data_IF_627920423157
#
_entry.id   IF_627920423157
#
_cell.length_a   1.000
_cell.length_b   1.000
_cell.length_c   1.000
_cell.angle_alpha   90.00
_cell.angle_beta   90.00
_cell.angle_gamma   90.00
#
_symmetry.space_group_name_H-M   'P 1'
#
loop_
_entity.id
_entity.type
_entity.pdbx_description
1 polymer ?
#
# COMPACT_ATOMS: atom_id res chain seq x y z
N UNK A 1 12.18 56.68 17.03
CA UNK A 1 11.54 55.54 16.01
C UNK A 1 12.40 55.39 14.87
N UNK A 2 13.93 55.33 15.45
CA UNK A 2 15.37 55.32 14.67
C UNK A 2 16.00 53.72 14.78
N UNK A 3 15.23 53.23 15.60
CA UNK A 3 15.95 52.41 16.04
C UNK A 3 15.40 50.61 15.57
N UNK A 4 14.06 50.77 15.39
CA UNK A 4 13.51 49.67 14.26
C UNK A 4 14.07 49.50 12.96
N UNK A 5 15.03 50.47 12.43
CA UNK A 5 14.84 50.31 10.63
C UNK A 5 16.24 49.28 10.43
N UNK A 6 17.03 49.15 11.06
CA UNK A 6 18.57 48.34 11.13
C UNK A 6 18.43 47.07 11.76
N UNK A 7 17.80 46.77 11.92
CA UNK A 7 17.43 44.74 12.10
C UNK A 7 16.88 44.70 11.06
N UNK A 8 16.02 45.53 10.21
CA UNK A 8 15.27 44.88 9.01
C UNK A 8 16.01 44.74 8.21
N UNK A 9 17.25 45.32 7.76
CA UNK A 9 18.15 45.52 6.98
C UNK A 9 19.33 44.48 7.07
N UNK A 10 19.61 44.10 8.37
CA UNK A 10 20.87 42.81 8.38
C UNK A 10 19.89 41.45 8.22
N UNK A 11 18.61 41.18 8.09
CA UNK A 11 18.00 40.24 7.84
C UNK A 11 17.81 40.01 6.70
N UNK A 12 17.30 40.76 5.72
CA UNK A 12 17.45 41.01 4.36
C UNK A 12 18.91 40.55 3.75
N UNK A 13 20.20 40.91 4.20
CA UNK A 13 21.27 40.90 3.48
C UNK A 13 21.86 39.19 4.07
N UNK A 14 21.16 38.60 4.73
CA UNK A 14 21.33 37.42 4.71
C UNK A 14 21.03 36.20 4.07
N UNK A 15 19.32 36.69 4.01
CA UNK A 15 18.42 36.04 2.59
C UNK A 15 18.98 35.87 1.58
N UNK A 16 20.11 36.95 0.97
CA UNK A 16 20.56 36.88 0.12
C UNK A 16 21.93 36.00 -0.37
N UNK A 17 22.79 35.93 0.70
CA UNK A 17 23.72 34.22 0.47
C UNK A 17 23.58 33.26 0.72
N UNK A 18 21.81 32.57 0.88
CA UNK A 18 22.09 31.40 0.85
C UNK A 18 21.56 31.18 -0.45
N UNK A 19 21.40 31.72 -1.12
CA UNK A 19 21.51 30.81 -2.88
C UNK A 19 22.99 30.60 -3.69
N UNK A 20 23.62 30.43 -3.07
CA UNK A 20 25.25 29.70 -3.50
C UNK A 20 25.99 28.77 -2.66
N UNK A 21 25.44 27.47 -2.05
CA UNK A 21 26.07 26.79 -1.85
C UNK A 21 25.39 25.02 -1.93
N UNK A 22 25.78 25.18 -3.43
CA UNK A 22 25.06 23.34 -3.85
C UNK A 22 26.36 22.88 -3.95
N UNK A 23 26.58 21.34 -3.61
CA UNK A 23 27.74 20.50 -3.34
C UNK A 23 28.50 20.15 -2.43
N UNK A 24 28.71 18.79 -1.58
CA UNK A 24 29.45 18.11 -0.53
C UNK A 24 28.62 18.59 0.59
N UNK A 25 28.14 17.33 1.15
CA UNK A 25 27.98 16.40 1.93
C UNK A 25 27.24 15.61 2.57
N UNK A 26 27.88 14.46 1.87
CA UNK A 26 27.34 13.13 2.24
C UNK A 26 27.57 12.71 3.66
N UNK A 27 27.41 11.80 4.30
CA UNK A 27 27.57 11.63 5.49
C UNK A 27 27.05 11.86 6.93
N UNK A 28 25.84 12.64 7.25
CA UNK A 28 25.51 12.94 8.61
C UNK A 28 23.64 12.93 8.92
N UNK A 29 23.12 11.75 8.53
CA UNK A 29 21.89 11.81 8.57
C UNK A 29 21.32 10.67 9.47
N UNK A 30 22.25 9.66 10.00
CA UNK A 30 22.30 8.70 10.81
C UNK A 30 22.05 9.03 12.19
N UNK A 31 22.84 10.31 12.78
CA UNK A 31 22.84 10.34 14.10
C UNK A 31 21.26 11.18 14.68
N UNK A 32 21.11 11.50 14.00
CA UNK A 32 19.78 12.40 14.45
C UNK A 32 18.66 11.44 15.14
N UNK A 33 18.22 10.40 14.34
CA UNK A 33 17.44 9.12 14.97
C UNK A 33 17.61 8.92 16.34
N UNK A 34 18.98 8.25 16.45
CA UNK A 34 19.79 7.66 17.32
C UNK A 34 19.36 8.48 18.73
N UNK A 35 19.66 10.10 18.42
CA UNK A 35 19.58 10.43 19.61
C UNK A 35 17.81 11.14 20.59
N UNK A 36 16.89 10.45 19.48
CA UNK A 36 15.80 10.29 19.75
C UNK A 36 15.43 9.50 20.85
N UNK A 37 15.74 8.34 20.17
CA UNK A 37 15.39 6.37 20.93
C UNK A 37 16.26 6.76 21.88
N UNK A 38 17.44 7.49 22.40
CA UNK A 38 18.55 7.26 23.67
C UNK A 38 17.28 8.46 24.73
N UNK A 39 16.95 9.63 24.25
CA UNK A 39 16.28 10.31 25.14
C UNK A 39 14.97 9.93 25.76
N UNK A 40 14.29 8.80 24.93
CA UNK A 40 13.21 8.04 24.99
C UNK A 40 13.21 6.83 25.97
N UNK A 41 14.34 6.56 25.97
CA UNK A 41 14.73 4.85 27.15
C UNK A 41 14.99 5.80 28.56
N UNK A 42 15.77 7.03 28.65
CA UNK A 42 16.27 7.90 29.51
C UNK A 42 14.93 7.92 30.81
N UNK A 43 13.70 8.59 29.77
CA UNK A 43 12.31 8.56 30.31
C UNK A 43 11.83 8.11 30.82
N UNK A 44 11.81 6.64 30.40
CA UNK A 44 10.88 5.36 30.43
C UNK A 44 11.86 5.02 32.29
N UNK A 45 13.38 4.92 32.55
CA UNK A 45 13.87 4.79 33.16
C UNK A 45 13.30 5.51 34.54
N UNK A 46 13.16 6.89 34.23
CA UNK A 46 12.47 8.16 35.65
C UNK A 46 11.39 7.33 36.05
N UNK A 47 10.57 7.04 35.29
CA UNK A 47 9.31 6.43 35.75
C UNK A 47 9.36 5.26 36.28
N UNK A 48 10.16 4.09 36.40
CA UNK A 48 10.24 2.96 37.00
C UNK A 48 11.02 3.63 38.18
N UNK A 49 11.70 4.41 38.24
CA UNK A 49 12.72 4.52 39.63
C UNK A 49 11.57 5.52 40.56
N UNK A 50 10.42 5.85 40.27
CA UNK A 50 9.27 6.56 40.64
C UNK A 50 7.98 5.67 41.39
N UNK A 51 8.20 4.12 40.44
CA UNK A 51 7.40 3.59 41.00
C UNK A 51 7.88 2.24 42.25
N UNK A 52 8.94 2.57 42.84
CA UNK A 52 9.72 1.91 43.29
C UNK A 52 9.84 2.21 44.84
N UNK A 53 9.49 3.62 44.95
CA UNK A 53 9.68 4.20 46.63
C UNK A 53 8.39 4.98 46.71
N UNK A 54 7.44 4.82 47.92
CA UNK A 54 6.61 4.68 48.71
C UNK A 54 7.03 5.49 49.61
N UNK A 55 6.16 6.84 49.68
CA UNK A 55 6.64 7.83 50.93
C UNK A 55 6.37 8.66 50.59
N UNK A 56 5.60 9.38 51.09
CA UNK A 56 4.84 10.93 51.80
C UNK A 56 5.73 11.68 52.39
N UNK A 57 5.73 12.72 51.52
CA UNK A 57 6.37 14.10 52.04
C UNK A 57 7.02 15.22 51.04
N UNK A 58 6.79 15.99 51.44
CA UNK A 58 6.13 17.68 50.14
C UNK A 58 7.56 18.28 50.56
N UNK A 59 7.97 18.21 48.61
CA UNK A 59 9.62 19.19 48.61
C UNK A 59 9.67 20.21 48.65
N UNK A 60 10.51 21.29 48.80
CA UNK A 60 10.94 22.34 48.44
C UNK A 60 12.21 22.51 47.52
N UNK A 61 12.19 23.36 46.90
CA UNK A 61 13.11 23.71 45.56
C UNK A 61 14.67 23.61 46.02
N UNK A 62 15.43 22.71 45.19
CA UNK A 62 16.89 23.03 45.59
C UNK A 62 17.78 23.32 43.89
N UNK A 63 18.78 24.36 44.44
CA UNK A 63 18.96 25.30 43.66
C UNK A 63 20.37 24.62 43.00
N UNK A 64 20.63 24.90 41.55
CA UNK A 64 21.49 24.12 40.97
C UNK A 64 22.93 24.77 41.08
N UNK A 65 23.99 24.56 42.37
CA UNK A 65 25.40 25.46 42.12
C UNK A 65 25.73 24.41 43.31
N UNK A 66 27.08 23.64 43.07
CA UNK A 66 27.57 22.36 43.69
C UNK A 66 27.48 21.12 43.73
N UNK A 67 28.32 20.73 42.19
CA UNK A 67 28.59 19.45 42.38
C UNK A 67 29.75 19.36 41.38
N UNK A 68 31.41 18.79 41.74
CA UNK A 68 32.69 18.66 41.42
C UNK A 68 32.28 17.01 41.18
N UNK A 69 33.10 16.43 40.32
CA UNK A 69 33.79 14.79 40.15
C UNK A 69 34.18 14.62 41.18
N UNK A 70 33.53 13.24 41.84
CA UNK A 70 34.79 12.29 42.69
C UNK A 70 34.99 11.21 42.12
N UNK A 71 36.11 10.34 41.98
CA UNK A 71 36.16 9.01 41.59
C UNK A 71 35.92 8.31 42.53
N UNK A 72 35.26 7.14 42.37
CA UNK A 72 35.51 5.73 43.15
C UNK A 72 35.54 4.75 42.23
N UNK A 73 37.11 3.99 42.35
CA UNK A 73 37.21 3.26 43.32
C UNK A 73 36.46 1.94 43.79
N UNK A 74 36.75 0.35 42.83
CA UNK A 74 36.35 -1.13 43.29
C UNK A 74 36.71 -1.12 44.56
N UNK A 75 35.89 -2.14 44.94
CA UNK A 75 36.07 -3.32 46.05
C UNK A 75 34.47 -4.22 46.22
N UNK A 76 35.31 -5.96 45.81
CA UNK A 76 34.15 -6.75 45.81
C UNK A 76 33.77 -7.38 47.06
N UNK A 77 33.31 -8.36 47.39
CA UNK A 77 32.15 -9.44 46.98
C UNK A 77 30.85 -9.88 47.36
N UNK A 78 30.05 -10.89 46.32
CA UNK A 78 30.40 -12.35 46.46
C UNK A 78 29.51 -13.12 45.86
N UNK A 79 29.97 -14.06 45.63
CA UNK A 79 28.92 -15.42 44.68
C UNK A 79 27.71 -14.74 43.84
N UNK A 80 27.21 -15.79 42.67
CA UNK A 80 27.87 -15.98 41.62
C UNK A 80 26.59 -17.33 40.62
N UNK A 81 26.41 -16.53 39.52
CA UNK A 81 26.53 -17.98 38.58
C UNK A 81 26.17 -16.90 37.02
N UNK A 82 27.52 -17.54 36.19
CA UNK A 82 27.73 -17.27 34.82
C UNK A 82 26.51 -17.46 33.90
N UNK A 83 27.21 -16.50 32.86
CA UNK A 83 27.23 -16.43 31.08
C UNK A 83 27.99 -16.30 30.85
N UNK A 84 29.38 -16.44 30.64
CA UNK A 84 30.43 -16.13 29.64
C UNK A 84 30.59 -15.13 28.26
N UNK A 85 30.79 -13.90 28.46
CA UNK A 85 31.62 -13.03 27.12
C UNK A 85 32.80 -13.07 27.36
N UNK A 86 33.16 -14.27 26.63
CA UNK A 86 34.62 -14.14 26.34
C UNK A 86 35.00 -13.35 25.23
N UNK A 87 35.58 -11.84 25.03
CA UNK A 87 36.27 -11.20 24.34
C UNK A 87 37.99 -11.49 24.64
N UNK A 88 38.32 -12.07 23.58
CA UNK A 88 39.57 -12.65 23.26
C UNK A 88 40.10 -11.41 21.76
N UNK A 89 41.07 -10.67 22.31
CA UNK A 89 41.90 -9.79 21.95
C UNK A 89 42.45 -10.59 20.41
N UNK A 90 42.20 -10.43 19.53
CA UNK A 90 42.82 -10.45 17.99
C UNK A 90 43.79 -9.05 17.27
N UNK A 91 45.01 -10.08 17.27
CA UNK A 91 46.04 -9.17 16.74
C UNK A 91 45.63 -8.63 15.38
N UNK A 92 46.23 -7.60 15.21
CA UNK A 92 46.58 -7.08 14.16
C UNK A 92 47.02 -8.13 12.89
N UNK A 93 45.91 -8.29 11.71
CA UNK A 93 46.33 -9.21 10.74
C UNK A 93 45.89 -8.18 9.49
N UNK A 94 47.00 -8.69 8.73
CA UNK A 94 46.68 -7.81 7.39
C UNK A 94 45.67 -7.76 6.81
N UNK A 95 46.07 -6.32 6.01
CA UNK A 95 44.56 -6.44 4.76
C UNK A 95 45.06 -7.08 3.44
N UNK A 96 44.51 -8.19 3.26
CA UNK A 96 43.90 -9.19 2.68
C UNK A 96 43.27 -8.62 1.91
N UNK A 97 43.28 -8.01 0.38
CA UNK A 97 42.18 -7.28 -0.52
C UNK A 97 41.38 -8.32 -0.77
N UNK A 98 40.20 -8.44 -0.13
CA UNK A 98 39.19 -9.20 -0.31
C UNK A 98 37.69 -8.28 -1.18
N UNK A 99 38.43 -8.41 -2.83
CA UNK A 99 37.10 -7.78 -3.93
C UNK A 99 36.19 -8.94 -3.19
N UNK A 100 35.25 -7.91 -2.30
CA UNK A 100 34.50 -8.92 -2.07
C UNK A 100 32.90 -7.83 -3.06
N UNK A 101 33.65 -8.17 -4.57
CA UNK A 101 32.09 -8.12 -5.61
C UNK A 101 30.65 -8.43 -4.68
N UNK A 102 30.58 -7.44 -4.67
CA UNK A 102 29.23 -7.98 -4.25
C UNK A 102 28.13 -8.01 -5.79
N UNK A 103 27.78 -9.38 -5.95
CA UNK A 103 27.11 -9.75 -7.10
C UNK A 103 25.86 -8.68 -7.49
N UNK A 104 26.07 -7.34 -7.92
CA UNK A 104 25.26 -6.72 -8.75
C UNK A 104 23.96 -7.32 -9.31
N UNK A 105 23.37 -8.60 -9.12
CA UNK A 105 22.52 -9.16 -9.21
C UNK A 105 21.34 -8.46 -9.88
N UNK A 106 21.22 -8.74 -11.24
CA UNK A 106 20.42 -8.76 -12.06
C UNK A 106 19.86 -6.83 -12.00
N UNK A 107 20.28 -6.19 -13.22
CA UNK A 107 19.18 -5.05 -13.16
C UNK A 107 17.85 -5.12 -13.66
N UNK A 108 17.08 -4.14 -12.35
CA UNK A 108 15.86 -4.22 -12.88
C UNK A 108 15.08 -3.76 -13.95
N UNK A 109 14.82 -5.29 -14.81
CA UNK A 109 14.05 -5.48 -16.42
C UNK A 109 12.91 -4.73 -16.04
N UNK A 110 12.30 -3.41 -16.46
CA UNK A 110 11.25 -2.59 -17.15
C UNK A 110 10.98 -3.56 -18.25
N UNK A 111 9.54 -4.19 -17.06
CA UNK A 111 8.70 -4.99 -18.28
C UNK A 111 7.74 -3.97 -19.31
N UNK A 112 7.80 -4.60 -20.82
CA UNK A 112 6.69 -3.68 -21.46
C UNK A 112 4.80 -4.86 -21.49
N UNK A 113 4.33 -4.08 -22.42
CA UNK A 113 2.80 -4.65 -21.70
C UNK A 113 2.89 -6.10 -22.30
N UNK A 114 3.92 -7.01 -23.01
CA UNK A 114 3.45 -7.85 -23.81
C UNK A 114 4.73 -9.47 -22.97
N UNK A 115 5.01 -8.81 -22.08
CA UNK A 115 5.73 -8.97 -20.76
C UNK A 115 5.09 -9.61 -19.69
N UNK A 116 3.84 -9.17 -19.80
CA UNK A 116 2.54 -9.35 -18.60
C UNK A 116 2.33 -10.23 -19.65
N UNK A 117 1.57 -11.52 -18.11
CA UNK A 117 0.51 -12.75 -18.80
C UNK A 117 -0.69 -12.16 -19.00
N UNK A 118 -1.37 -13.15 -19.68
CA UNK A 118 -2.81 -12.40 -20.25
C UNK A 118 -3.51 -12.48 -18.99
N UNK A 119 -3.61 -12.73 -18.15
CA UNK A 119 -4.18 -12.77 -16.69
C UNK A 119 -3.77 -11.49 -15.44
N UNK A 120 -2.10 -10.98 -16.09
CA UNK A 120 -1.81 -10.03 -15.71
C UNK A 120 -2.91 -8.32 -16.57
N UNK A 121 -2.80 -8.55 -17.66
CA UNK A 121 -2.81 -7.74 -18.45
C UNK A 121 -4.11 -7.51 -17.99
N UNK A 122 -4.92 -8.58 -17.96
CA UNK A 122 -6.76 -8.37 -17.56
C UNK A 122 -6.95 -7.41 -15.90
N UNK A 123 -5.68 -8.00 -15.26
CA UNK A 123 -5.83 -7.48 -13.85
C UNK A 123 -5.32 -5.73 -13.71
N UNK A 124 -4.97 -5.43 -14.72
CA UNK A 124 -3.92 -4.02 -15.35
C UNK A 124 -5.08 -3.47 -15.48
N UNK A 125 -5.80 -4.03 -16.39
CA UNK A 125 -7.10 -2.92 -17.17
C UNK A 125 -7.97 -2.97 -16.32
N UNK A 126 -8.29 -4.06 -15.19
CA UNK A 126 -9.12 -3.70 -14.17
C UNK A 126 -8.82 -3.07 -13.63
N UNK A 127 -7.21 -2.54 -13.14
CA UNK A 127 -7.31 -1.65 -11.79
C UNK A 127 -6.75 -0.16 -12.51
N UNK A 128 -7.17 -0.20 -13.56
CA UNK A 128 -6.69 1.24 -14.20
C UNK A 128 -8.50 1.60 -14.67
N UNK A 129 -9.34 0.44 -15.14
CA UNK A 129 -10.60 1.11 -15.06
C UNK A 129 -11.05 1.30 -13.91
N UNK A 130 -10.89 0.74 -12.61
CA UNK A 130 -11.52 0.64 -11.51
C UNK A 130 -10.73 2.22 -10.99
N UNK A 131 -9.72 2.40 -11.24
CA UNK A 131 -9.40 3.93 -11.46
C UNK A 131 -9.75 5.24 -12.27
N UNK A 132 -10.17 4.80 -13.09
CA UNK A 132 -11.18 5.65 -13.97
C UNK A 132 -12.42 6.09 -13.67
N UNK A 133 -13.20 4.93 -12.77
CA UNK A 133 -14.10 5.46 -12.18
C UNK A 133 -15.64 4.12 -11.81
N UNK A 134 -14.65 3.01 -13.05
CA UNK A 134 -15.59 2.06 -13.11
C UNK A 134 -15.97 1.38 -11.88
N UNK A 135 -17.11 0.58 -11.63
CA UNK A 135 -17.27 0.68 -10.41
C UNK A 135 -18.52 -0.45 -10.24
N UNK A 136 -18.69 -1.39 -9.04
CA UNK A 136 -18.78 -3.33 -9.19
C UNK A 136 -18.21 -3.87 -10.17
N UNK A 137 -17.10 -3.97 -10.52
CA UNK A 137 -16.05 -4.41 -11.46
C UNK A 137 -15.89 -5.85 -10.82
N UNK A 138 -16.42 -6.46 -11.99
CA UNK A 138 -16.16 -7.98 -11.84
C UNK A 138 -15.55 -8.53 -12.72
N UNK A 139 -14.51 -9.58 -11.98
CA UNK A 139 -13.10 -10.30 -13.05
C UNK A 139 -14.05 -11.72 -13.31
N UNK A 140 -13.76 -12.04 -14.52
CA UNK A 140 -14.71 -13.30 -14.78
C UNK A 140 -13.89 -14.54 -15.77
N UNK A 141 -12.95 -15.48 -15.34
CA UNK A 141 -12.05 -16.21 -15.70
C UNK A 141 -11.60 -17.45 -14.73
N UNK A 142 -11.24 -18.28 -15.37
CA UNK A 142 -11.07 -19.12 -17.08
C UNK A 142 -12.38 -19.86 -17.24
N UNK A 143 -13.22 -20.18 -17.78
CA UNK A 143 -14.36 -21.01 -17.98
C UNK A 143 -14.36 -21.05 -19.91
N UNK A 144 -15.42 -21.67 -20.09
CA UNK A 144 -15.43 -21.40 -21.51
C UNK A 144 -16.68 -20.32 -21.55
N UNK A 145 -16.19 -18.99 -21.03
CA UNK A 145 -17.07 -17.71 -21.06
C UNK A 145 -16.77 -17.19 -21.88
N UNK A 146 -17.84 -16.95 -23.17
CA UNK A 146 -18.28 -15.73 -23.86
C UNK A 146 -18.19 -15.06 -24.75
N UNK A 147 -17.12 -14.33 -23.86
CA UNK A 147 -16.94 -13.20 -25.01
C UNK A 147 -16.68 -11.79 -23.87
N UNK A 148 -16.41 -11.84 -22.98
CA UNK A 148 -15.96 -10.37 -21.75
C UNK A 148 -14.85 -11.03 -20.99
N UNK A 149 -14.00 -10.24 -20.44
CA UNK A 149 -13.19 -9.99 -19.17
C UNK A 149 -13.47 -9.79 -18.22
N UNK A 150 -13.79 -8.37 -18.17
CA UNK A 150 -14.26 -8.11 -16.93
C UNK A 150 -15.86 -7.60 -17.44
N UNK A 151 -16.65 -7.05 -16.10
CA UNK A 151 -17.71 -6.41 -16.69
C UNK A 151 -18.10 -5.50 -15.20
N UNK A 152 -18.55 -4.20 -15.66
CA UNK A 152 -18.85 -2.92 -14.33
C UNK A 152 -19.81 -1.92 -15.03
N UNK A 153 -19.82 -1.50 -14.30
CA UNK A 153 -20.99 0.05 -14.06
C UNK A 153 -20.36 1.51 -14.16
N UNK A 154 -21.07 1.70 -14.88
CA UNK A 154 -20.08 3.70 -14.96
C UNK A 154 -21.70 4.36 -14.04
N UNK A 155 -21.60 5.19 -13.51
CA UNK A 155 -22.53 6.05 -13.01
C UNK A 155 -22.15 7.30 -13.77
N UNK A 156 -23.57 8.26 -14.12
CA UNK A 156 -22.96 9.49 -14.35
C UNK A 156 -24.61 10.44 -13.93
N UNK A 157 -24.07 11.28 -13.22
CA UNK A 157 -25.23 12.29 -12.95
C UNK A 157 -25.17 13.17 -13.90
N UNK A 158 -26.29 13.86 -14.08
CA UNK A 158 -27.43 14.26 -15.31
C UNK A 158 -27.53 15.61 -15.12
N UNK A 159 -27.80 16.80 -15.57
CA UNK A 159 -28.57 18.08 -15.27
C UNK A 159 -29.78 18.16 -14.37
N UNK A 160 -30.51 17.63 -14.39
CA UNK A 160 -31.66 17.06 -14.17
C UNK A 160 -31.79 16.30 -12.34
N UNK A 161 -30.48 16.32 -11.79
CA UNK A 161 -30.44 15.31 -11.03
C UNK A 161 -30.75 13.91 -11.01
N UNK A 162 -30.63 13.10 -12.13
CA UNK A 162 -31.01 11.98 -11.89
C UNK A 162 -29.30 11.26 -12.00
N UNK A 163 -29.05 10.06 -11.59
CA UNK A 163 -28.08 9.21 -12.13
C UNK A 163 -28.54 8.56 -12.87
N UNK A 164 -27.78 8.41 -14.03
CA UNK A 164 -27.74 7.66 -15.47
C UNK A 164 -26.62 6.08 -15.35
N UNK A 165 -27.11 4.70 -15.10
CA UNK A 165 -26.14 3.65 -15.12
C UNK A 165 -26.06 3.08 -16.36
N UNK A 166 -24.96 2.90 -16.98
CA UNK A 166 -24.26 1.91 -17.88
C UNK A 166 -23.58 1.08 -17.77
N UNK A 167 -24.22 -0.23 -18.12
CA UNK A 167 -23.51 -1.40 -18.07
C UNK A 167 -22.47 -1.45 -19.03
N UNK A 168 -21.07 -2.04 -18.66
CA UNK A 168 -19.34 -2.33 -19.30
C UNK A 168 -19.46 -3.55 -19.32
N UNK A 169 -18.92 -3.75 -20.47
CA UNK A 169 -18.36 -5.42 -21.56
C UNK A 169 -17.07 -5.22 -21.51
N UNK A 170 -16.03 -5.46 -21.00
CA UNK A 170 -14.55 -5.22 -21.36
C UNK A 170 -13.90 -6.83 -21.85
N UNK A 171 -13.11 -6.48 -22.57
CA UNK A 171 -12.45 -7.82 -23.27
C UNK A 171 -11.37 -7.15 -23.55
N UNK A 172 -10.29 -8.17 -23.06
CA UNK A 172 -8.89 -7.78 -23.11
C UNK A 172 -8.03 -8.97 -23.96
N UNK A 173 -7.38 -8.43 -24.80
CA UNK A 173 -6.68 -8.86 -26.14
C UNK A 173 -5.45 -8.69 -25.70
N UNK A 174 -4.18 -9.52 -25.28
CA UNK A 174 -2.58 -9.45 -25.10
C UNK A 174 -2.21 -10.27 -26.79
N UNK A 175 -2.39 -9.23 -27.96
CA UNK A 175 -2.11 -9.69 -29.24
C UNK A 175 -0.62 -8.46 -29.65
N UNK A 176 0.51 -9.84 -30.34
CA UNK A 176 1.55 -8.87 -31.02
C UNK A 176 1.04 -8.82 -32.40
N UNK A 177 -0.36 -8.83 -32.96
CA UNK A 177 -0.34 -8.89 -34.24
C UNK A 177 -1.90 -7.93 -33.79
N UNK A 178 -2.50 -7.43 -35.14
CA UNK A 178 -3.58 -6.60 -35.43
C UNK A 178 -5.01 -7.86 -35.77
N UNK A 179 -5.58 -6.84 -34.61
CA UNK A 179 -7.22 -7.46 -34.23
C UNK A 179 -8.11 -7.64 -35.22
N UNK A 180 -8.49 -8.30 -35.90
CA UNK A 180 -9.50 -8.73 -36.89
C UNK A 180 -11.14 -8.29 -36.85
N UNK A 181 -11.74 -7.92 -37.42
CA UNK A 181 -13.43 -7.50 -37.37
C UNK A 181 -13.68 -9.12 -36.93
N UNK A 182 -13.31 -10.11 -37.42
CA UNK A 182 -14.19 -11.20 -36.94
C UNK A 182 -14.17 -11.61 -35.81
N UNK A 183 -13.11 -11.25 -35.30
CA UNK A 183 -12.93 -11.43 -33.45
C UNK A 183 -13.68 -10.43 -32.41
N UNK A 184 -13.46 -8.98 -33.63
CA UNK A 184 -14.32 -8.20 -32.95
C UNK A 184 -15.87 -8.35 -32.81
N UNK A 185 -15.98 -8.66 -33.67
CA UNK A 185 -17.12 -9.38 -34.06
C UNK A 185 -18.24 -10.31 -33.42
N UNK A 186 -17.37 -11.32 -33.12
CA UNK A 186 -18.13 -12.49 -32.01
C UNK A 186 -18.14 -11.75 -30.55
N UNK A 187 -17.58 -10.63 -30.08
CA UNK A 187 -17.32 -10.41 -29.10
C UNK A 187 -18.62 -8.89 -28.91
N UNK A 188 -18.70 -8.79 -29.57
CA UNK A 188 -20.06 -7.18 -29.60
C UNK A 188 -21.29 -8.63 -29.86
N UNK A 189 -21.12 -9.56 -30.81
CA UNK A 189 -22.63 -10.13 -30.65
C UNK A 189 -22.86 -10.92 -29.32
N UNK A 190 -21.98 -11.03 -28.55
CA UNK A 190 -22.34 -11.43 -27.25
C UNK A 190 -22.62 -10.23 -26.56
N UNK A 191 -21.90 -9.43 -26.57
CA UNK A 191 -22.45 -8.20 -25.83
C UNK A 191 -23.97 -7.42 -25.85
N UNK A 192 -24.09 -7.52 -27.06
CA UNK A 192 -25.28 -7.29 -27.93
C UNK A 192 -26.62 -8.22 -27.40
N UNK A 193 -26.41 -9.32 -27.15
CA UNK A 193 -27.34 -10.88 -26.60
C UNK A 193 -27.41 -10.35 -25.01
N UNK A 194 -26.05 -10.00 -24.67
CA UNK A 194 -26.02 -9.64 -23.02
C UNK A 194 -26.97 -8.21 -22.54
N UNK A 195 -27.21 -7.91 -23.66
CA UNK A 195 -27.82 -5.82 -23.18
C UNK A 195 -27.14 -5.25 -22.64
N UNK A 196 -25.56 -4.78 -22.82
CA UNK A 196 -24.27 -3.95 -22.63
C UNK A 196 -24.85 -2.49 -23.16
N UNK A 197 -24.46 -1.53 -22.62
CA UNK A 197 -24.90 -0.53 -23.29
C UNK A 197 -23.33 -0.17 -24.08
N UNK A 198 -22.09 -0.01 -23.40
CA UNK A 198 -21.07 0.10 -23.85
C UNK A 198 -20.10 -1.75 -23.69
N UNK A 199 -19.50 -1.55 -24.82
CA UNK A 199 -18.21 -3.16 -25.24
C UNK A 199 -17.05 -2.01 -25.33
N UNK A 200 -16.60 -2.36 -24.93
CA UNK A 200 -14.77 -1.90 -24.57
C UNK A 200 -13.75 -3.01 -24.98
N UNK A 201 -13.21 -2.77 -26.14
CA UNK A 201 -11.91 -3.68 -26.46
C UNK A 201 -10.78 -3.01 -26.27
N UNK A 202 -9.98 -3.65 -25.11
CA UNK A 202 -8.28 -3.34 -24.50
C UNK A 202 -7.51 -4.37 -25.57
N UNK A 203 -6.79 -3.66 -25.92
CA UNK A 203 -5.35 -4.66 -26.67
C UNK A 203 -4.10 -4.07 -26.57
N UNK A 204 -3.00 -4.80 -26.61
CA UNK A 204 -1.68 -4.44 -26.61
C UNK A 204 -1.08 -4.13 -27.90
N UNK A 205 -2.34 -4.24 -29.22
CA UNK A 205 -2.01 -4.24 -30.25
C UNK A 205 -2.64 -3.32 -31.12
N UNK A 206 -3.02 -2.94 -32.17
CA UNK A 206 -3.97 -2.01 -33.31
C UNK A 206 -4.77 -2.99 -33.64
N UNK A 207 -6.06 -2.36 -34.03
CA UNK A 207 -7.56 -2.63 -34.89
C UNK A 207 -7.30 -2.78 -35.95
N UNK A 208 -7.20 -3.83 -37.09
CA UNK A 208 -6.86 -3.52 -37.88
C UNK A 208 -7.71 -2.43 -39.10
N UNK A 209 -7.83 -1.81 -39.94
CA UNK A 209 -8.10 -0.76 -40.22
C UNK A 209 -9.88 -1.09 -41.16
N UNK A 210 -10.00 -2.36 -41.28
CA UNK A 210 -11.56 -3.05 -41.48
C UNK A 210 -12.14 -2.74 -40.70
N UNK A 211 -11.47 -3.28 -39.62
CA UNK A 211 -12.21 -3.27 -38.01
C UNK A 211 -12.77 -2.28 -37.62
N UNK A 212 -11.70 -1.45 -38.00
CA UNK A 212 -12.16 0.46 -37.39
C UNK A 212 -12.95 0.52 -38.34
N UNK A 213 -13.34 0.53 -39.59
CA UNK A 213 -14.15 1.08 -40.31
C UNK A 213 -15.68 0.58 -40.14
N UNK A 214 -15.29 -1.02 -39.80
CA UNK A 214 -17.01 -1.30 -39.58
C UNK A 214 -17.32 -1.30 -37.99
N UNK A 215 -16.60 -0.96 -36.76
CA UNK A 215 -16.59 -0.42 -35.28
C UNK A 215 -17.62 0.67 -35.81
N UNK A 216 -17.01 1.71 -36.52
CA UNK A 216 -17.85 3.08 -36.88
C UNK A 216 -18.80 3.07 -37.44
N UNK A 217 -19.06 2.16 -38.40
CA UNK A 217 -20.50 1.53 -38.68
C UNK A 217 -21.61 1.03 -38.16
N UNK A 218 -21.06 0.16 -37.32
CA UNK A 218 -21.66 0.02 -36.21
C UNK A 218 -22.45 0.86 -35.45
N UNK A 219 -21.69 1.86 -34.96
CA UNK A 219 -21.72 2.92 -34.04
C UNK A 219 -22.76 3.89 -34.85
N UNK A 220 -22.85 3.71 -36.23
CA UNK A 220 -23.57 4.56 -36.71
C UNK A 220 -24.71 4.96 -36.73
N UNK A 221 -25.48 2.66 -37.32
CA UNK A 221 -26.43 2.34 -37.27
C UNK A 221 -27.31 1.66 -35.94
N UNK A 222 -26.28 1.42 -34.68
CA UNK A 222 -27.13 0.88 -33.27
C UNK A 222 -26.94 1.86 -32.70
N UNK A 223 -27.62 1.86 -31.60
CA UNK A 223 -27.98 2.73 -30.81
C UNK A 223 -26.78 1.92 -29.58
N UNK A 224 -27.07 0.45 -29.09
CA UNK A 224 -26.25 -0.39 -28.29
C UNK A 224 -25.88 -1.79 -28.88
N UNK A 225 -25.01 -2.60 -28.12
CA UNK A 225 -23.98 -1.44 -27.66
C UNK A 225 -23.05 -0.64 -28.36
N UNK A 226 -22.29 0.86 -27.46
CA UNK A 226 -21.65 1.54 -27.92
C UNK A 226 -20.23 0.59 -27.73
N UNK A 227 -19.62 0.92 -29.41
CA UNK A 227 -18.58 0.09 -29.26
C UNK A 227 -17.14 0.74 -28.76
N UNK A 228 -16.14 0.61 -27.92
CA UNK A 228 -15.22 1.71 -27.88
C UNK A 228 -13.85 0.58 -28.03
N UNK A 229 -12.47 1.13 -28.28
CA UNK A 229 -11.30 0.60 -27.98
C UNK A 229 -10.20 1.14 -27.78
N UNK A 230 -9.25 0.62 -26.99
CA UNK A 230 -8.13 1.07 -26.78
C UNK A 230 -6.95 0.12 -27.43
N UNK A 231 -6.35 0.44 -28.70
CA UNK A 231 -5.20 0.77 -29.13
C UNK A 231 -3.92 0.17 -28.21
N UNK A 232 -3.00 -0.45 -27.81
CA UNK A 232 -1.74 -0.06 -26.80
C UNK A 232 -1.59 0.89 -26.99
N UNK A 233 -1.56 1.90 -27.83
CA UNK A 233 -0.70 3.69 -27.85
C UNK A 233 -1.88 4.65 -26.52
N UNK A 234 -3.16 3.99 -26.93
CA UNK A 234 -4.05 4.44 -25.92
C UNK A 234 -4.16 4.09 -24.54
N UNK A 235 -4.25 3.02 -24.33
CA UNK A 235 -3.85 1.73 -23.12
C UNK A 235 -2.84 2.44 -22.73
N UNK A 236 -1.14 2.68 -23.14
CA UNK A 236 -0.27 3.24 -22.61
C UNK A 236 -0.05 4.87 -22.09
N UNK A 237 -0.90 5.76 -23.01
CA UNK A 237 -1.75 6.77 -22.75
C UNK A 237 -2.06 7.27 -21.54
N UNK A 238 -3.00 6.54 -21.16
CA UNK A 238 -4.31 6.01 -19.99
C UNK A 238 -3.07 5.86 -19.08
N UNK A 239 -2.40 4.65 -18.88
CA UNK A 239 -1.73 4.37 -17.63
C UNK A 239 -0.41 5.25 -17.63
N UNK A 240 0.02 6.10 -18.43
CA UNK A 240 1.21 7.13 -18.29
C UNK A 240 0.92 8.11 -16.93
N UNK A 241 -0.84 8.15 -16.54
CA UNK A 241 -1.35 9.07 -15.66
C UNK A 241 -1.47 8.49 -14.18
N UNK A 242 -1.39 6.93 -14.59
CA UNK A 242 -1.37 6.35 -13.06
C UNK A 242 0.36 5.84 -13.28
N UNK A 243 0.48 6.24 -12.59
CA UNK A 243 2.53 6.07 -11.93
C UNK A 243 2.50 4.70 -11.23
N UNK A 244 1.88 5.08 -9.63
CA UNK A 244 1.45 4.11 -9.11
C UNK A 244 1.06 2.49 -9.72
N UNK A 245 -0.13 2.23 -10.38
CA UNK A 245 -0.75 1.47 -11.65
C UNK A 245 0.82 0.77 -11.86
N UNK A 246 1.76 1.47 -12.94
CA UNK A 246 2.71 0.83 -13.41
C UNK A 246 4.11 0.64 -12.01
N UNK A 247 4.22 0.74 -11.06
CA UNK A 247 4.89 0.43 -10.77
C UNK A 247 4.47 -1.50 -9.97
N UNK A 248 3.06 -1.58 -9.73
CA UNK A 248 2.21 -2.30 -9.18
C UNK A 248 3.01 -3.56 -10.05
N UNK A 249 2.77 -3.30 -11.52
CA UNK A 249 2.82 -4.44 -12.57
C UNK A 249 4.34 -4.33 -13.20
N UNK A 250 5.35 -3.62 -12.91
CA UNK A 250 6.36 -3.50 -13.29
C UNK A 250 7.02 -2.68 -14.52
N UNK A 251 6.12 -1.78 -15.13
CA UNK A 251 6.27 -1.35 -15.86
C UNK A 251 6.20 0.45 -15.84
N UNK A 252 7.16 0.69 -14.91
CA UNK A 252 7.76 2.06 -14.53
C UNK A 252 8.81 2.15 -14.51
N UNK A 253 9.44 3.17 -15.29
CA UNK A 253 11.09 3.24 -15.48
C UNK A 253 11.84 3.75 -13.89
N UNK A 254 11.08 4.35 -13.53
CA UNK A 254 11.44 5.02 -12.16
C UNK A 254 10.68 4.90 -10.97
N UNK A 255 10.84 3.28 -10.74
CA UNK A 255 9.29 2.95 -9.62
C UNK A 255 9.37 3.35 -8.61
N UNK A 256 10.84 3.23 -7.77
CA UNK A 256 10.49 4.55 -6.50
C UNK A 256 10.15 5.84 -6.11
N UNK A 257 10.53 6.41 -7.07
CA UNK A 257 9.80 7.88 -7.46
C UNK A 257 8.22 8.06 -7.90
N UNK A 258 7.67 7.05 -8.94
CA UNK A 258 6.79 6.90 -9.28
C UNK A 258 5.59 6.24 -8.15
N UNK A 259 6.29 5.30 -6.88
CA UNK A 259 5.42 4.55 -5.92
C UNK A 259 5.28 5.52 -4.85
N UNK A 260 6.29 6.76 -4.62
CA UNK A 260 6.36 7.84 -3.75
C UNK A 260 5.26 8.18 -3.10
N UNK A 261 4.37 8.96 -3.87
CA UNK A 261 2.83 9.33 -3.74
C UNK A 261 2.55 8.22 -3.28
N UNK A 262 1.65 6.72 -3.40
CA UNK A 262 1.23 6.00 -3.10
C UNK A 262 1.58 5.61 -1.30
N UNK A 263 3.19 5.42 -1.49
CA UNK A 263 3.65 4.61 -0.48
C UNK A 263 3.75 6.58 0.67
N UNK A 264 3.06 7.71 0.48
CA UNK A 264 3.16 8.94 1.01
C UNK A 264 1.96 8.62 1.64
N UNK A 265 0.61 8.10 1.04
CA UNK A 265 -0.62 7.68 1.67
C UNK A 265 -0.83 6.87 2.57
N UNK A 266 0.21 5.65 2.49
CA UNK A 266 0.09 4.51 3.34
C UNK A 266 0.66 5.11 4.84
N UNK A 267 2.14 6.04 4.64
CA UNK A 267 2.48 6.73 5.81
C UNK A 267 1.75 7.88 6.27
N UNK A 268 0.70 8.03 5.93
CA UNK A 268 -0.21 9.41 6.45
C UNK A 268 -1.43 8.06 7.08
N UNK A 269 -1.52 7.19 6.47
CA UNK A 269 -2.45 6.09 7.43
C UNK A 269 -1.82 5.54 8.17
N UNK A 270 -0.61 4.99 8.23
CA UNK A 270 0.29 5.14 9.36
C UNK A 270 0.45 5.95 10.29
N UNK A 271 0.87 7.07 10.44
CA UNK A 271 0.86 8.54 11.21
C UNK A 271 -0.52 8.67 11.94
N UNK A 272 -1.84 8.14 11.24
CA UNK A 272 -3.27 8.60 11.65
C UNK A 272 -3.35 7.52 13.24
N UNK A 273 -3.27 6.67 13.04
CA UNK A 273 -3.10 5.31 13.86
C UNK A 273 -1.74 5.66 14.46
N UNK A 274 -0.55 6.46 14.66
CA UNK A 274 0.24 6.38 15.45
C UNK A 274 0.06 7.64 16.44
N UNK A 275 -0.67 8.80 15.78
CA UNK A 275 -0.96 9.45 16.73
C UNK A 275 -2.77 8.97 17.47
N UNK A 276 -3.14 8.55 17.32
CA UNK A 276 -4.91 7.78 17.72
C UNK A 276 -3.71 6.98 19.03
N UNK A 277 -2.68 6.21 19.40
CA UNK A 277 -2.06 5.58 20.38
C UNK A 277 -1.65 6.41 21.10
N UNK A 278 -0.37 7.86 21.19
CA UNK A 278 -0.36 8.61 21.90
C UNK A 278 -1.76 9.31 22.28
N UNK A 279 -2.76 9.67 21.99
CA UNK A 279 -3.91 10.11 22.78
C UNK A 279 -3.88 8.69 23.77
N UNK A 280 -4.42 7.50 23.06
CA UNK A 280 -5.28 6.76 24.43
C UNK A 280 -4.06 6.71 25.23
N UNK A 281 -3.20 6.51 25.16
CA UNK A 281 -2.07 6.01 26.12
C UNK A 281 -2.43 7.53 27.13
N UNK A 282 -2.65 8.48 26.80
CA UNK A 282 -2.52 9.66 27.89
C UNK A 282 -4.22 9.53 28.56
N UNK A 283 -5.29 9.07 27.80
CA UNK A 283 -6.57 8.71 28.70
C UNK A 283 -6.73 7.51 28.98
N UNK A 284 -5.34 6.56 29.07
CA UNK A 284 -5.52 5.59 30.00
C UNK A 284 -6.14 4.66 28.97
N UNK A 285 -6.50 4.36 27.83
CA UNK A 285 -7.27 3.28 27.55
C UNK A 285 -6.32 2.22 26.88
N UNK A 286 -7.09 1.22 26.32
CA UNK A 286 -6.41 0.06 25.46
C UNK A 286 -6.05 0.35 23.95
N UNK A 287 -4.45 -0.33 23.69
CA UNK A 287 -3.57 0.51 22.89
C UNK A 287 -3.34 -0.87 21.94
N UNK A 288 -4.04 -2.04 22.46
CA UNK A 288 -3.31 -3.26 21.51
C UNK A 288 -4.11 -3.10 20.42
N UNK A 289 -5.37 -2.84 19.53
CA UNK A 289 -6.13 -3.15 18.56
C UNK A 289 -5.05 -1.87 17.76
N UNK A 290 -5.19 -0.61 18.19
CA UNK A 290 -3.92 0.09 17.16
C UNK A 290 -2.11 0.01 17.06
N UNK A 291 -1.94 -0.63 18.00
CA UNK A 291 -0.82 -1.00 18.19
C UNK A 291 -0.35 -2.32 17.19
N UNK A 292 -1.41 -3.08 16.76
CA UNK A 292 -1.37 -4.21 16.19
C UNK A 292 -1.47 -3.67 14.41
N UNK A 293 -1.98 -2.42 14.55
CA UNK A 293 -2.46 -1.76 13.03
C UNK A 293 -1.39 -1.00 12.68
N UNK A 294 -0.65 -0.68 13.81
CA UNK A 294 0.74 0.51 13.37
C UNK A 294 2.07 -0.50 12.93
N UNK A 295 1.96 -2.09 13.43
CA UNK A 295 2.64 -3.25 13.22
C UNK A 295 2.45 -3.32 12.05
N UNK A 296 1.33 -3.86 11.56
CA UNK A 296 1.02 -4.44 10.36
C UNK A 296 1.19 -3.55 8.87
N UNK A 297 0.68 -2.30 9.39
CA UNK A 297 1.12 -1.16 8.59
C UNK A 297 2.53 -0.86 8.19
N UNK A 298 3.30 -0.86 9.34
CA UNK A 298 4.67 -0.48 8.81
C UNK A 298 5.29 -1.68 8.47
N UNK A 299 4.46 -3.11 8.19
CA UNK A 299 4.95 -4.46 7.43
C UNK A 299 5.12 -4.34 6.26
N UNK A 300 3.62 -3.83 6.00
CA UNK A 300 3.40 -3.39 4.64
C UNK A 300 4.12 -2.62 3.91
N UNK A 301 4.39 -1.82 4.24
CA UNK A 301 5.26 -0.22 4.11
C UNK A 301 6.55 -0.72 3.77
N UNK A 302 7.07 -1.46 4.85
CA UNK A 302 8.18 -2.38 4.25
C UNK A 302 8.63 -3.27 3.56
N UNK A 303 7.83 -4.10 3.41
CA UNK A 303 7.94 -4.93 2.18
C UNK A 303 7.10 -4.44 0.53
N UNK A 304 6.78 -3.75 0.79
CA UNK A 304 6.36 -2.49 -0.69
C UNK A 304 7.73 -2.23 -1.05
N UNK A 305 8.30 -1.49 0.00
CA UNK A 305 9.72 -0.66 -0.69
C UNK A 305 10.61 -1.70 -0.96
N UNK A 306 10.94 -2.57 -0.21
CA UNK A 306 11.98 -3.62 -0.58
C UNK A 306 11.38 -4.29 -1.93
N UNK A 307 10.26 -5.01 -2.39
CA UNK A 307 9.68 -5.12 -3.31
C UNK A 307 9.99 -4.54 -4.56
N UNK A 308 9.91 -2.75 -4.44
CA UNK A 308 9.62 -1.71 -5.31
C UNK A 308 11.75 -1.92 -5.87
N UNK A 309 12.22 -2.20 -4.33
CA UNK A 309 14.16 -1.55 -4.87
C UNK A 309 14.66 -3.15 -5.29
N UNK A 310 13.81 -4.12 -5.08
CA UNK A 310 14.69 -5.24 -5.72
C UNK A 310 13.86 -5.88 -6.96
N UNK A 311 12.86 -5.52 -7.09
CA UNK A 311 12.41 -6.45 -8.18
C UNK A 311 11.56 -4.93 -9.60
N UNK A 312 11.44 -4.16 -9.16
CA UNK A 312 10.58 -3.06 -9.58
C UNK A 312 8.88 -3.02 -9.64
N UNK A 313 8.47 -4.24 -9.13
CA UNK A 313 7.26 -4.81 -9.48
C UNK A 313 6.69 -5.30 -7.82
N UNK A 314 5.03 -5.15 -7.93
CA UNK A 314 4.70 -5.46 -6.45
C UNK A 314 4.65 -7.09 -6.43
N UNK A 315 4.90 -8.00 -5.95
CA UNK A 315 4.36 -9.40 -5.85
C UNK A 315 3.82 -9.80 -4.85
N UNK A 316 2.31 -10.64 -4.85
CA UNK A 316 1.29 -10.68 -4.06
C UNK A 316 1.87 -12.08 -3.16
N UNK A 317 2.15 -11.67 -1.91
CA UNK A 317 2.59 -13.03 -0.84
C UNK A 317 1.63 -13.69 -0.24
N UNK A 318 1.10 -15.00 -0.57
CA UNK A 318 0.17 -15.39 0.10
C UNK A 318 -0.97 -15.74 1.50
N UNK A 319 -1.15 -15.07 2.33
CA UNK A 319 -1.41 -15.47 3.22
C UNK A 319 -2.04 -16.93 3.99
N UNK A 320 -1.51 -17.25 4.79
CA UNK A 320 -1.15 -18.43 5.77
C UNK A 320 -2.08 -18.42 7.12
N UNK A 321 -2.90 -18.94 7.30
CA UNK A 321 -4.03 -18.93 8.83
C UNK A 321 -2.85 -19.22 9.43
N UNK A 322 -2.04 -20.18 9.86
CA UNK A 322 -1.40 -20.69 11.07
C UNK A 322 -0.07 -19.54 11.02
N UNK A 323 0.37 -18.77 10.34
CA UNK A 323 1.61 -18.30 10.49
C UNK A 323 0.61 -16.42 10.86
N UNK A 324 -0.29 -15.83 9.73
CA UNK A 324 -0.35 -14.73 9.48
C UNK A 324 -1.49 -14.01 10.50
N UNK A 325 -2.48 -14.82 11.06
CA UNK A 325 -4.11 -14.59 11.67
C UNK A 325 -3.90 -14.24 12.86
N UNK A 326 -4.37 -13.36 13.41
CA UNK A 326 -4.27 -12.89 14.55
C UNK A 326 -5.15 -13.75 15.42
N UNK A 327 -4.88 -13.99 16.73
CA UNK A 327 -5.82 -15.02 17.82
C UNK A 327 -7.42 -14.65 17.37
N UNK A 328 -7.79 -13.27 17.33
CA UNK A 328 -8.89 -13.20 17.65
C UNK A 328 -9.63 -13.05 16.16
N UNK A 329 -8.51 -13.68 15.11
CA UNK A 329 -9.55 -13.50 13.83
C UNK A 329 -9.95 -14.95 13.94
N UNK A 330 -10.94 -15.69 13.93
CA UNK A 330 -11.58 -16.93 13.82
C UNK A 330 -11.72 -17.26 11.95
N UNK A 331 -11.56 -18.32 12.22
CA UNK A 331 -12.09 -19.00 10.86
C UNK A 331 -11.40 -18.55 9.69
N UNK A 332 -9.88 -17.90 9.86
CA UNK A 332 -8.87 -17.34 8.83
C UNK A 332 -8.11 -17.93 7.82
N UNK A 333 -8.87 -19.74 8.02
CA UNK A 333 -9.04 -20.15 6.79
C UNK A 333 -9.31 -19.93 5.38
N UNK A 334 -10.28 -19.02 5.23
CA UNK A 334 -11.25 -18.68 4.21
C UNK A 334 -10.53 -17.81 3.56
N UNK A 335 -9.88 -17.11 3.95
CA UNK A 335 -9.03 -16.09 3.57
C UNK A 335 -7.25 -16.71 2.95
N UNK A 336 -6.66 -17.95 3.41
CA UNK A 336 -5.93 -18.39 3.33
C UNK A 336 -5.95 -19.33 1.64
N UNK A 337 -7.26 -20.01 1.43
CA UNK A 337 -8.08 -20.25 0.19
C UNK A 337 -7.82 -19.74 -0.78
N UNK A 338 -8.30 -18.67 -0.53
CA UNK A 338 -8.30 -17.22 -2.04
C UNK A 338 -7.18 -16.69 -2.01
N UNK A 339 -6.18 -16.81 -1.62
CA UNK A 339 -4.31 -16.77 -2.05
C UNK A 339 -4.35 -15.21 -1.64
N UNK A 340 -5.25 -14.68 -0.39
CA UNK A 340 -4.76 -12.94 -0.74
C UNK A 340 -3.50 -12.51 -0.43
N UNK A 341 -2.97 -11.27 -0.25
CA UNK A 341 -1.76 -10.88 0.03
C UNK A 341 -1.70 -10.53 1.68
N UNK A 342 -0.83 -10.98 2.30
CA UNK A 342 -0.40 -11.35 3.97
C UNK A 342 -0.10 -9.96 4.69
N UNK A 343 0.55 -9.47 3.54
CA UNK A 343 0.45 -7.56 4.37
C UNK A 343 -0.47 -6.94 4.39
N UNK A 344 -1.56 -6.78 3.18
CA UNK A 344 -2.78 -6.19 2.99
C UNK A 344 -3.49 -6.89 3.83
N UNK A 345 -3.92 -8.13 3.99
CA UNK A 345 -5.09 -8.79 5.18
C UNK A 345 -4.35 -8.46 6.41
N UNK A 346 -3.19 -8.76 6.53
CA UNK A 346 -3.24 -8.05 8.34
C UNK A 346 -3.22 -6.79 8.74
N UNK A 347 -3.37 -5.57 7.52
CA UNK A 347 -3.17 -4.44 7.89
C UNK A 347 -4.66 -4.34 8.17
N UNK A 348 -5.48 -4.59 7.13
CA UNK A 348 -6.97 -4.82 6.92
C UNK A 348 -7.68 -5.31 8.03
N UNK A 349 -7.52 -6.43 8.53
CA UNK A 349 -7.54 -6.62 9.92
C UNK A 349 -7.64 -6.20 10.70
N UNK A 350 -6.46 -5.86 11.03
CA UNK A 350 -5.99 -4.86 12.59
C UNK A 350 -6.90 -3.28 12.32
N UNK A 351 -7.20 -2.84 11.23
CA UNK A 351 -7.34 -1.37 11.12
C UNK A 351 -9.02 -1.71 11.05
N UNK A 352 -9.45 -2.71 11.47
CA UNK A 352 -11.33 -3.09 11.47
C UNK A 352 -11.45 -3.42 13.32
N UNK A 353 -10.39 -3.86 13.19
CA UNK A 353 -10.31 -4.21 14.87
C UNK A 353 -10.38 -3.26 15.54
N UNK A 354 -9.66 -1.81 15.26
CA UNK A 354 -9.65 -0.54 15.85
C UNK A 354 -10.89 0.27 15.97
N UNK A 355 -12.01 -0.37 15.33
CA UNK A 355 -13.11 0.51 15.43
C UNK A 355 -14.04 -0.77 15.80
N UNK A 356 -13.46 -1.93 15.67
CA UNK A 356 -15.03 -2.85 15.90
C UNK A 356 -15.03 -3.35 17.55
N UNK A 357 -16.55 -3.14 17.44
CA UNK A 357 -16.56 -3.04 19.24
C UNK A 357 -16.65 -4.78 19.81
N UNK A 358 -16.74 -5.35 18.51
CA UNK A 358 -16.59 -7.39 18.95
C UNK A 358 -15.02 -7.91 19.53
N UNK A 359 -14.96 -8.56 20.59
CA UNK A 359 -13.68 -8.72 21.03
C UNK A 359 -13.22 -9.77 20.13
N UNK A 360 -13.79 -11.01 19.58
CA UNK A 360 -13.57 -11.57 18.34
C UNK A 360 -14.25 -11.19 17.01
N UNK A 361 -13.41 -11.29 15.89
CA UNK A 361 -13.78 -11.37 14.70
C UNK A 361 -14.18 -12.55 13.61
N UNK A 362 -14.81 -12.91 12.96
CA UNK A 362 -15.48 -14.09 11.99
C UNK A 362 -15.14 -13.71 10.90
N UNK A 363 -14.14 -14.71 10.25
CA UNK A 363 -14.24 -14.95 8.52
C UNK A 363 -15.30 -15.76 8.05
N UNK A 364 -15.95 -15.59 6.96
CA UNK A 364 -17.00 -16.18 6.67
C UNK A 364 -16.62 -16.25 4.85
N UNK A 365 -16.80 -17.35 4.31
CA UNK A 365 -17.04 -17.32 2.87
C UNK A 365 -18.76 -17.03 2.19
N UNK A 366 -18.53 -16.01 1.15
CA UNK A 366 -19.63 -16.00 0.51
C UNK A 366 -20.11 -16.95 -0.56
N UNK A 367 -21.65 -17.28 -0.24
CA UNK A 367 -21.19 -18.81 -1.39
C UNK A 367 -21.52 -17.93 -2.63
N UNK A 368 -22.22 -17.09 -2.81
CA UNK A 368 -22.85 -16.51 -3.80
C UNK A 368 -21.19 -15.80 -4.93
N UNK A 369 -19.94 -15.88 -4.17
CA UNK A 369 -19.12 -15.03 -4.81
C UNK A 369 -17.56 -15.42 -4.15
N UNK A 370 -17.58 -16.24 -5.21
CA UNK A 370 -16.34 -17.36 -4.64
C UNK A 370 -14.68 -17.02 -4.60
N UNK A 371 -14.55 -15.34 -4.59
CA UNK A 371 -13.68 -14.99 -5.06
C UNK A 371 -13.77 -14.00 -3.52
N UNK A 372 -14.56 -13.68 -3.00
CA UNK A 372 -15.02 -13.05 -1.66
C UNK A 372 -14.44 -13.40 -0.23
N UNK A 373 -14.56 -12.76 0.93
CA UNK A 373 -15.22 -13.23 2.00
C UNK A 373 -15.33 -12.13 3.03
N UNK A 374 -16.04 -12.21 3.88
CA UNK A 374 -16.28 -11.05 4.74
C UNK A 374 -15.57 -11.31 6.01
N UNK A 375 -15.81 -10.29 6.81
CA UNK A 375 -15.24 -10.00 7.82
C UNK A 375 -16.30 -9.68 8.85
N UNK A 376 -16.80 -10.14 9.87
CA UNK A 376 -17.94 -9.49 10.75
C UNK A 376 -17.16 -8.74 11.73
N UNK A 377 -17.83 -7.77 11.60
CA UNK A 377 -17.31 -6.65 12.94
C UNK A 377 -18.60 -5.83 13.09
N UNK A 378 -18.30 -5.27 14.88
CA UNK A 378 -19.63 -4.36 15.01
C UNK A 378 -19.25 -2.92 15.10
N UNK A 379 -20.39 -1.90 14.13
CA UNK A 379 -20.27 -0.12 14.23
C UNK A 379 -18.90 0.02 13.85
N UNK A 380 -18.10 -0.54 12.16
CA UNK A 380 -17.08 -0.22 11.67
C UNK A 380 -17.71 1.28 10.72
N UNK A 381 -17.04 2.49 11.16
CA UNK A 381 -17.09 3.41 10.37
C UNK A 381 -17.06 3.18 9.06
N UNK A 382 -17.91 4.22 8.33
CA UNK A 382 -17.68 4.04 6.71
C UNK A 382 -16.54 5.38 6.05
N UNK A 383 -15.69 5.96 6.90
CA UNK A 383 -14.41 6.55 7.14
C UNK A 383 -13.59 6.14 7.00
N UNK A 384 -13.37 4.71 7.33
CA UNK A 384 -12.69 3.65 7.31
C UNK A 384 -12.47 3.30 5.53
N UNK A 385 -13.15 3.17 4.97
CA UNK A 385 -13.17 2.73 3.67
C UNK A 385 -12.19 3.04 2.82
N UNK A 386 -12.24 4.61 3.13
CA UNK A 386 -10.74 5.15 1.94
C UNK A 386 -9.11 4.73 2.48
N UNK A 387 -9.03 4.48 3.92
CA UNK A 387 -7.98 4.17 4.26
C UNK A 387 -7.98 2.30 3.99
N UNK A 388 -9.16 1.34 3.86
CA UNK A 388 -8.72 0.38 3.63
C UNK A 388 -9.14 0.02 2.01
N UNK A 389 -9.61 0.94 1.11
CA UNK A 389 -9.26 0.73 -0.29
C UNK A 389 -7.77 1.14 -0.49
N UNK A 390 -6.91 2.15 0.18
CA UNK A 390 -5.74 1.92 -0.04
C UNK A 390 -5.04 1.16 0.42
N UNK A 391 -4.81 0.45 0.99
CA UNK A 391 -4.28 -0.60 1.33
C UNK A 391 -4.45 -1.83 0.39
N UNK A 392 -5.75 -1.82 0.12
CA UNK A 392 -6.16 -2.90 -0.50
C UNK A 392 -5.94 -3.28 -1.81
N UNK A 393 -5.73 -2.05 -2.60
CA UNK A 393 -5.18 -1.44 -3.55
C UNK A 393 -3.63 -2.21 -3.95
N UNK A 394 -2.55 -1.58 -2.89
CA UNK A 394 -1.33 -2.53 -2.67
C UNK A 394 -1.04 -4.64 -2.42
N UNK A 395 -2.40 -4.98 -1.72
CA UNK A 395 -2.71 -6.24 -2.52
C UNK A 395 -3.55 -6.40 -3.10
N UNK A 396 -3.92 -5.78 -3.88
CA UNK A 396 -4.76 -6.45 -5.11
C UNK A 396 -5.94 -7.18 -4.22
N UNK A 397 -6.76 -6.15 -3.57
CA UNK A 397 -7.94 -6.53 -2.42
C UNK A 397 -8.57 -5.50 -2.91
N UNK A 398 -9.87 -6.01 -3.27
CA UNK A 398 -11.46 -4.80 -3.25
C UNK A 398 -11.86 -4.82 -1.92
N UNK A 399 -12.54 -3.35 -1.48
CA UNK A 399 -12.63 -3.89 0.07
C UNK A 399 -14.09 -3.24 -0.33
N UNK A 400 -15.26 -3.49 0.37
CA UNK A 400 -16.42 -3.46 0.42
C UNK A 400 -16.57 -2.82 2.27
N UNK A 401 -17.79 -1.72 1.78
CA UNK A 401 -17.93 -1.66 4.00
C UNK A 401 -18.73 -1.86 4.28
N UNK A 402 -19.89 -2.28 4.98
CA UNK A 402 -21.03 -1.82 5.94
C UNK A 402 -20.41 -1.86 7.43
N UNK A 403 -21.87 -0.49 7.79
CA UNK A 403 -21.24 -1.39 9.71
C UNK A 403 -21.18 -2.40 10.38
N UNK A 404 -21.48 -3.32 9.73
CA UNK A 404 -21.58 -4.44 10.74
C UNK A 404 -20.39 -5.15 9.70
N UNK A 405 -20.00 -5.52 8.53
CA UNK A 405 -19.61 -6.07 7.67
C UNK A 405 -18.26 -5.76 7.03
N UNK A 406 -17.14 -6.37 6.72
CA UNK A 406 -16.17 -5.71 5.66
C UNK A 406 -15.96 -7.09 4.88
N UNK A 407 -16.42 -6.81 3.46
CA UNK A 407 -16.20 -7.98 2.29
C UNK A 407 -14.67 -7.64 1.37
N UNK A 408 -13.75 -8.61 1.50
CA UNK A 408 -12.35 -8.40 0.89
C UNK A 408 -12.65 -9.20 -0.24
N UNK A 409 -12.80 -9.06 -1.43
CA UNK A 409 -13.18 -9.51 -2.96
C UNK A 409 -11.37 -9.56 -3.57
N UNK A 410 -11.14 -10.73 -3.71
CA UNK A 410 -9.52 -10.67 -4.76
C UNK A 410 -10.13 -10.23 -6.35
N UNK A 411 -8.72 -9.15 -6.53
CA UNK A 411 -9.32 -8.51 -7.44
C UNK A 411 -8.40 -8.61 -8.93
N UNK A 412 -7.21 -9.85 -8.40
CA UNK A 412 -6.15 -10.31 -9.22
C UNK A 412 -7.10 -11.80 -9.64
N UNK A 413 -6.80 -12.02 -10.68
CA UNK A 413 -6.71 -13.78 -11.34
C UNK A 413 -6.24 -14.84 -10.43
N UNK A 414 -6.84 -15.84 -10.04
CA UNK A 414 -5.38 -17.19 -9.70
C UNK A 414 -4.52 -17.45 -10.91
N UNK A 415 -3.35 -16.86 -10.45
CA UNK A 415 -1.88 -17.79 -11.13
C UNK A 415 -1.82 -19.00 -10.66
#
# INVERSE_FOLDING_TARGET
>A
MAHLTSAAQQASNLLSRFSFMQVAVEGHRTASCLLQSVRYSGLLLRQKLRQTTGGNSPARPLQWSQLKPTRLVENRAVHGFLIPCSLKSCKEGGIANIKHEIPIGDMMTIRTLTDLSPSEFENLTLDLLARLGLKNSVWRTPGRDGGRDIQGDEFMDDFSGYTSQKSWYVDCKRYSGTVSWPTVWEKIAFADSNNADVFLLVTTSTLSPQAVDEVNRWNDTRRAPSIRFWNGHDFDHRLSLHTDIQVKYGLSSQPIQDAAPAIVELSKILLKYTNSIAAQVEFGRTTEGPLAAIQAISELITARLGEIELTGHISVQRFRAEVDAYEWLKDAESISLLGFDRFAVRAIAALIRCYSKATDMVVARIEDSPNAVEIRGQGIPETLLSDLTTIGFWGSIGVKLTPELVILERMNAAS
#
